data_IF_591113275842
#
_entry.id   IF_591113275842
#
_cell.length_a   1.000
_cell.length_b   1.000
_cell.length_c   1.000
_cell.angle_alpha   90.00
_cell.angle_beta   90.00
_cell.angle_gamma   90.00
#
_symmetry.space_group_name_H-M   'P 1'
#
loop_
_entity.id
_entity.type
_entity.pdbx_description
1 polymer ?
#
# COMPACT_ATOMS: atom_id res chain seq x y z
N UNK A 1 -15.66 6.75 -38.71
CA UNK A 1 -15.10 6.96 -37.58
C UNK A 1 -15.89 7.08 -36.50
N UNK A 2 -17.11 6.52 -36.49
CA UNK A 2 -18.21 6.30 -35.48
C UNK A 2 -18.04 5.27 -35.05
N UNK A 3 -17.35 4.53 -34.96
CA UNK A 3 -17.40 2.77 -34.59
C UNK A 3 -15.95 2.85 -33.74
N UNK A 4 -15.00 4.20 -33.64
CA UNK A 4 -13.69 4.30 -32.88
C UNK A 4 -14.53 4.85 -31.44
N UNK A 5 -15.25 5.51 -31.72
CA UNK A 5 -15.50 6.07 -30.46
C UNK A 5 -16.63 5.57 -29.61
N UNK A 6 -17.55 4.78 -30.11
CA UNK A 6 -18.55 3.35 -29.45
C UNK A 6 -17.15 2.50 -28.35
N UNK A 7 -15.86 2.30 -29.08
CA UNK A 7 -14.64 1.66 -28.40
C UNK A 7 -14.07 2.52 -27.29
N UNK A 8 -14.15 3.71 -27.76
CA UNK A 8 -13.38 4.23 -26.51
C UNK A 8 -14.85 4.66 -25.30
N UNK A 9 -16.05 4.39 -25.49
CA UNK A 9 -17.09 4.53 -24.58
C UNK A 9 -17.21 2.80 -24.09
N UNK A 10 -16.90 1.84 -24.54
CA UNK A 10 -16.72 0.63 -24.40
C UNK A 10 -15.62 0.47 -23.12
N UNK A 11 -14.40 1.19 -23.40
CA UNK A 11 -13.50 1.12 -23.01
C UNK A 11 -12.83 2.07 -21.21
N UNK A 12 -14.41 3.00 -21.89
CA UNK A 12 -14.66 4.08 -20.05
C UNK A 12 -15.82 2.76 -19.55
N UNK A 13 -15.16 1.43 -19.13
CA UNK A 13 -16.36 0.69 -17.90
C UNK A 13 -16.02 1.77 -17.49
N UNK A 14 -16.92 2.43 -16.49
CA UNK A 14 -16.78 3.00 -15.22
C UNK A 14 -16.28 1.26 -14.40
N UNK A 15 -15.38 2.01 -14.11
CA UNK A 15 -14.47 0.78 -12.97
C UNK A 15 -15.38 1.27 -11.79
N UNK A 16 -16.51 0.68 -11.30
CA UNK A 16 -16.65 1.24 -9.97
C UNK A 16 -15.78 0.43 -8.98
N UNK A 17 -14.81 0.46 -8.45
CA UNK A 17 -14.36 0.44 -7.40
C UNK A 17 -15.58 0.92 -6.21
N UNK A 18 -16.21 -0.21 -5.93
CA UNK A 18 -16.74 -0.28 -4.77
C UNK A 18 -15.84 -0.67 -4.18
N UNK A 19 -14.76 0.44 -3.23
CA UNK A 19 -13.68 -0.35 -2.27
C UNK A 19 -14.60 -0.92 -1.20
N UNK A 20 -15.30 -2.03 -1.32
CA UNK A 20 -15.35 -3.10 -0.37
C UNK A 20 -14.31 -3.29 1.01
N UNK A 21 -15.15 -3.25 2.03
CA UNK A 21 -14.00 -2.72 3.11
C UNK A 21 -13.18 -4.02 3.24
N UNK A 22 -13.10 -5.22 2.59
CA UNK A 22 -12.66 -6.40 2.19
C UNK A 22 -11.56 -6.23 1.46
N UNK A 23 -11.38 -5.16 0.51
CA UNK A 23 -10.56 -4.95 -1.17
C UNK A 23 -9.88 -3.88 -0.80
N UNK A 24 -9.67 -3.04 0.10
CA UNK A 24 -9.16 -1.98 1.15
C UNK A 24 -8.29 -2.50 2.27
N UNK A 25 -8.59 -3.46 3.24
CA UNK A 25 -8.18 -4.23 3.70
C UNK A 25 -6.69 -5.21 3.04
N UNK A 26 -7.29 -5.45 2.24
CA UNK A 26 -6.00 -6.86 1.58
C UNK A 26 -5.31 -5.67 0.79
N UNK A 27 -5.38 -4.83 -0.01
CA UNK A 27 -4.74 -3.55 -0.93
C UNK A 27 -3.85 -2.93 0.39
N UNK A 28 -4.45 -2.47 1.61
CA UNK A 28 -3.27 -1.84 1.91
C UNK A 28 -2.99 -2.41 2.96
N UNK A 29 -2.95 -3.52 3.35
CA UNK A 29 -2.19 -4.46 4.21
C UNK A 29 -0.92 -4.89 3.39
N UNK A 30 -1.02 -5.24 2.01
CA UNK A 30 0.38 -5.76 1.32
C UNK A 30 0.86 -4.17 0.64
N UNK A 31 0.29 -3.40 0.65
CA UNK A 31 0.99 -2.57 0.42
C UNK A 31 2.48 -1.60 1.57
N UNK A 32 1.69 -2.01 2.82
CA UNK A 32 2.14 -1.51 3.78
C UNK A 32 3.85 -2.84 3.66
N UNK A 33 3.50 -4.00 3.88
CA UNK A 33 4.32 -5.21 3.62
C UNK A 33 5.12 -5.00 2.56
N UNK A 34 4.97 -4.40 1.60
CA UNK A 34 6.30 -4.34 0.47
C UNK A 34 6.82 -3.17 0.51
N UNK A 35 6.17 -1.65 1.18
CA UNK A 35 6.77 -0.98 1.91
C UNK A 35 8.13 -1.35 3.15
N UNK A 36 7.67 -2.02 3.72
CA UNK A 36 8.35 -2.86 5.17
C UNK A 36 9.37 -3.70 4.30
N UNK A 37 9.01 -4.29 3.35
CA UNK A 37 10.06 -5.03 2.50
C UNK A 37 11.51 -4.07 1.77
N UNK A 38 10.95 -2.91 1.48
CA UNK A 38 11.50 -2.00 0.67
C UNK A 38 12.64 -1.38 1.96
N UNK A 39 12.40 -1.18 2.76
CA UNK A 39 13.05 -0.77 3.97
C UNK A 39 14.40 -1.73 4.45
N UNK A 40 15.88 -1.51 4.36
CA UNK A 40 16.66 -2.10 4.37
C UNK A 40 17.56 -1.87 5.96
N UNK A 41 17.39 -1.29 6.34
CA UNK A 41 17.69 -1.15 7.58
C UNK A 41 16.42 -0.55 8.62
N UNK A 42 16.37 -0.93 9.46
CA UNK A 42 15.08 -0.73 10.45
C UNK A 42 16.28 -0.62 12.32
N UNK A 43 16.86 0.12 12.24
CA UNK A 43 17.83 -0.35 13.27
C UNK A 43 16.90 0.13 15.21
N UNK A 44 16.16 0.89 14.87
CA UNK A 44 15.04 0.93 16.09
C UNK A 44 13.88 0.42 15.91
N UNK A 45 13.42 -0.59 14.94
CA UNK A 45 12.22 -1.59 15.25
C UNK A 45 11.22 -0.91 14.72
N UNK A 46 11.01 0.24 14.19
CA UNK A 46 9.86 1.00 13.65
C UNK A 46 8.66 0.36 12.90
N UNK A 47 9.31 -0.44 12.38
CA UNK A 47 8.01 -1.59 11.63
C UNK A 47 7.98 -2.98 11.86
N UNK A 48 8.82 -2.80 13.40
CA UNK A 48 8.43 -4.51 14.07
C UNK A 48 6.73 -4.59 13.83
N UNK A 49 6.43 -4.01 14.63
CA UNK A 49 4.52 -4.35 14.56
C UNK A 49 4.19 -5.02 13.29
N UNK A 50 4.34 -4.51 12.57
CA UNK A 50 4.31 -4.72 10.60
C UNK A 50 3.72 -5.99 10.34
N UNK A 51 3.20 -7.13 10.90
CA UNK A 51 3.15 -8.46 10.85
C UNK A 51 1.25 -8.76 10.00
N UNK A 52 1.78 -9.55 9.09
CA UNK A 52 0.27 -10.17 8.99
C UNK A 52 -0.66 -10.48 9.59
N UNK A 53 -0.23 -11.23 11.06
CA UNK A 53 -0.89 -12.02 11.77
C UNK A 53 -2.08 -11.14 12.72
N UNK A 54 -2.53 -9.52 12.68
CA UNK A 54 -2.76 -9.06 13.02
C UNK A 54 -2.86 -7.73 11.55
N UNK A 55 -4.32 -7.34 12.44
CA UNK A 55 -4.95 -5.93 11.39
C UNK A 55 -4.23 -5.05 11.59
N UNK A 56 -3.90 -4.20 9.93
CA UNK A 56 -2.10 -3.23 9.65
C UNK A 56 -3.07 -2.58 10.97
N UNK A 57 -4.45 -1.67 11.22
CA UNK A 57 -4.68 -0.48 11.92
C UNK A 57 -4.03 -0.90 13.24
N UNK A 58 -3.25 -2.26 13.71
CA UNK A 58 -2.99 -2.33 15.35
C UNK A 58 -1.45 -2.11 15.26
N UNK A 59 -0.84 -1.58 14.20
CA UNK A 59 0.74 -1.90 13.53
C UNK A 59 1.14 -0.40 14.09
N UNK A 60 2.12 -0.43 14.66
CA UNK A 60 2.26 0.94 15.46
C UNK A 60 2.80 2.01 14.42
N UNK A 61 2.87 3.25 14.18
CA UNK A 61 3.10 4.08 13.18
C UNK A 61 1.86 4.04 11.71
N UNK A 62 0.45 3.03 12.09
CA UNK A 62 -0.39 2.83 11.16
C UNK A 62 -1.79 3.90 11.49
N UNK A 63 -2.24 5.06 11.02
CA UNK A 63 -3.63 5.09 11.65
C UNK A 63 -4.28 5.21 10.56
N UNK A 64 -5.81 4.16 10.96
CA UNK A 64 -6.64 3.95 9.59
C UNK A 64 -7.86 5.30 9.65
N UNK A 65 -8.74 5.51 9.29
CA UNK A 65 -9.70 6.21 8.28
C UNK A 65 -10.95 5.60 9.50
N UNK A 66 -11.81 6.59 10.16
CA UNK A 66 -12.45 6.44 10.64
C UNK A 66 -14.06 6.74 9.98
N UNK A 67 -13.91 7.24 8.81
CA UNK A 67 -15.31 7.28 7.60
C UNK A 67 -14.47 6.37 6.74
N UNK A 68 -13.77 5.90 6.25
CA UNK A 68 -13.33 4.75 5.55
C UNK A 68 -13.03 3.73 6.23
N UNK A 69 -13.85 2.56 7.07
CA UNK A 69 -13.20 1.79 7.85
C UNK A 69 -12.55 0.62 7.05
N UNK A 70 -11.10 0.15 7.16
CA UNK A 70 -10.11 -0.73 6.66
C UNK A 70 -9.65 0.07 5.50
N UNK A 71 -9.41 1.31 5.69
CA UNK A 71 -8.64 2.14 4.50
C UNK A 71 -7.28 2.41 5.55
N UNK A 72 -5.86 2.89 5.65
CA UNK A 72 -4.78 3.75 5.76
C UNK A 72 -5.21 5.13 5.26
N UNK A 73 -5.43 6.06 6.52
CA UNK A 73 -5.46 7.68 6.53
C UNK A 73 -4.03 8.28 6.77
N UNK A 74 -3.36 7.38 7.42
CA UNK A 74 -1.66 8.32 7.79
C UNK A 74 -0.51 7.51 8.54
N UNK A 75 0.34 7.22 8.37
CA UNK A 75 1.89 6.56 8.33
C UNK A 75 2.35 7.59 9.53
N UNK A 76 3.10 7.30 10.84
CA UNK A 76 4.19 7.94 11.15
C UNK A 76 5.12 6.96 11.31
N UNK A 77 6.01 7.32 10.94
CA UNK A 77 7.51 6.68 11.08
C UNK A 77 7.53 8.05 11.79
N UNK A 78 8.00 7.55 13.07
CA UNK A 78 8.92 8.87 14.02
C UNK A 78 10.20 8.51 13.54
N UNK A 79 10.86 9.75 13.40
CA UNK A 79 12.13 9.78 12.96
C UNK A 79 14.11 9.13 13.26
N UNK A 80 13.44 7.94 12.92
CA UNK A 80 13.94 6.33 13.70
C UNK A 80 14.49 6.11 12.05
N UNK A 81 15.55 6.98 11.31
CA UNK A 81 16.55 6.41 10.32
C UNK A 81 16.03 4.91 9.58
N UNK A 82 15.59 5.26 8.87
CA UNK A 82 14.89 4.10 7.59
C UNK A 82 15.46 4.58 6.38
N UNK A 83 16.33 3.52 6.83
CA UNK A 83 17.32 3.62 5.58
C UNK A 83 16.66 2.75 4.51
N UNK A 84 16.52 3.61 3.11
CA UNK A 84 16.23 2.76 1.75
C UNK A 84 17.61 2.51 1.11
N UNK A 85 18.02 1.23 1.09
CA UNK A 85 18.67 1.38 0.22
C UNK A 85 18.16 0.00 -1.28
N UNK A 86 17.46 0.30 -2.23
CA UNK A 86 17.78 0.28 -3.26
C UNK A 86 19.08 0.27 -4.46
N UNK A 87 19.45 -0.50 -4.36
CA UNK A 87 20.81 -1.01 -5.44
C UNK A 87 19.87 -1.13 -6.65
N UNK A 88 20.97 -0.63 -7.94
CA UNK A 88 20.33 -1.07 -9.48
C UNK A 88 19.77 -2.57 -10.01
N UNK A 89 19.41 -2.63 -10.75
CA UNK A 89 19.19 -3.97 -11.30
C UNK A 89 21.02 -4.24 -11.75
N UNK A 90 21.76 -5.16 -11.45
CA UNK A 90 22.80 -5.77 -11.90
C UNK A 90 21.93 -6.79 -13.17
N UNK A 91 22.54 -6.63 -14.39
CA UNK A 91 22.69 -7.47 -15.39
C UNK A 91 23.29 -8.67 -14.74
N UNK A 92 22.34 -9.70 -15.40
CA UNK A 92 23.51 -10.73 -15.22
C UNK A 92 23.13 -11.50 -16.49
N UNK A 93 24.06 -11.37 -17.30
CA UNK A 93 24.57 -12.25 -18.43
C UNK A 93 23.69 -12.54 -19.32
#
# INVERSE_FOLDING_TARGET
MLLLFVLLLSGYGIRSDHASPIHGYSSDMLSLLDFKRAITKDPKGALASWNSSTHFCMWKGVFCSRKHPGRVAALELSSQYLFKVKSAPLSET
#
